data_IF_356483626970
#
_entry.id   IF_356483626970
#
_cell.length_a   1.000
_cell.length_b   1.000
_cell.length_c   1.000
_cell.angle_alpha   90.00
_cell.angle_beta   90.00
_cell.angle_gamma   90.00
#
_symmetry.space_group_name_H-M   'P 1'
#
loop_
_entity.id
_entity.type
_entity.pdbx_description
1 polymer ?
#
# COMPACT_ATOMS: atom_id res chain seq x y z
N UNK A 1 -26.14 -21.10 33.34
CA UNK A 1 -27.42 -20.90 32.61
C UNK A 1 -26.84 -20.04 31.51
N UNK A 2 -25.85 -19.35 31.63
CA UNK A 2 -25.46 -17.82 31.52
C UNK A 2 -24.52 -18.50 30.20
N UNK A 3 -23.60 -19.22 30.21
CA UNK A 3 -22.56 -19.06 29.00
C UNK A 3 -23.01 -19.59 27.64
N UNK A 4 -24.12 -20.44 27.51
CA UNK A 4 -24.46 -20.49 26.30
C UNK A 4 -25.30 -19.74 25.50
N UNK A 5 -25.79 -18.37 26.17
CA UNK A 5 -26.29 -17.34 25.30
C UNK A 5 -25.52 -16.08 24.82
N UNK A 6 -24.59 -16.31 25.28
CA UNK A 6 -23.39 -15.32 24.73
C UNK A 6 -22.47 -16.10 23.93
N UNK A 7 -22.12 -17.39 24.36
CA UNK A 7 -21.84 -18.06 22.93
C UNK A 7 -22.40 -18.11 21.71
N UNK A 8 -23.29 -18.48 22.13
CA UNK A 8 -24.28 -18.33 20.40
C UNK A 8 -24.53 -16.50 20.10
N UNK A 9 -24.75 -15.38 20.61
CA UNK A 9 -24.57 -14.45 20.50
C UNK A 9 -23.30 -14.05 19.88
N UNK A 10 -22.16 -14.72 20.25
CA UNK A 10 -20.90 -14.34 19.78
C UNK A 10 -20.51 -15.04 18.44
N UNK A 11 -21.35 -16.20 18.32
CA UNK A 11 -20.97 -16.87 16.96
C UNK A 11 -22.05 -16.65 15.79
N UNK A 12 -22.69 -15.96 15.82
CA UNK A 12 -23.86 -15.02 15.34
C UNK A 12 -22.76 -14.01 14.73
N UNK A 13 -22.31 -13.07 16.10
CA UNK A 13 -22.02 -12.06 15.48
C UNK A 13 -20.85 -12.24 14.90
N UNK A 14 -19.77 -12.81 14.83
CA UNK A 14 -19.13 -13.67 14.07
C UNK A 14 -18.86 -14.06 12.51
N UNK A 15 -19.97 -14.09 12.85
CA UNK A 15 -20.79 -14.73 11.13
C UNK A 15 -21.35 -14.03 10.59
N UNK A 16 -22.06 -12.85 10.96
CA UNK A 16 -22.29 -11.26 10.30
C UNK A 16 -20.97 -10.76 9.68
N UNK A 17 -19.82 -10.57 10.77
CA UNK A 17 -18.85 -10.02 10.79
C UNK A 17 -17.98 -10.52 9.27
N UNK A 18 -18.16 -12.12 9.23
CA UNK A 18 -17.51 -12.40 7.86
C UNK A 18 -18.13 -12.69 6.84
N UNK A 19 -19.54 -12.05 6.71
CA UNK A 19 -19.87 -11.75 5.44
C UNK A 19 -20.07 -10.82 4.93
N UNK A 20 -20.20 -9.82 6.51
CA UNK A 20 -19.48 -8.01 5.90
C UNK A 20 -18.02 -7.73 4.95
N UNK A 21 -16.93 -8.70 5.83
CA UNK A 21 -15.80 -8.59 5.02
C UNK A 21 -16.04 -9.00 3.80
N UNK A 22 -16.40 -10.52 3.46
CA UNK A 22 -16.85 -10.81 2.24
C UNK A 22 -17.13 -10.26 0.88
N UNK A 23 -17.78 -8.60 1.66
CA UNK A 23 -17.84 -7.75 1.23
C UNK A 23 -17.07 -6.43 0.41
N UNK A 24 -15.85 -6.51 1.65
CA UNK A 24 -15.02 -5.53 1.15
C UNK A 24 -14.25 -5.51 -0.16
N UNK A 25 -13.56 -4.92 -0.49
CA UNK A 25 -12.82 -4.61 -1.94
C UNK A 25 -11.28 -4.00 -1.14
N UNK A 26 -10.17 -4.69 -1.82
CA UNK A 26 -8.79 -4.44 -1.69
C UNK A 26 -8.89 -2.73 -2.00
N UNK A 27 -9.63 -2.38 -2.77
CA UNK A 27 -9.53 -0.85 -3.05
C UNK A 27 -10.23 0.36 -2.24
N UNK A 28 -11.11 -0.60 -0.78
CA UNK A 28 -11.58 -0.03 -0.08
C UNK A 28 -10.63 0.39 1.57
N UNK A 29 -10.87 2.05 1.36
CA UNK A 29 -9.56 2.24 2.05
C UNK A 29 -8.89 1.63 3.26
N UNK A 30 -10.26 1.46 4.22
CA UNK A 30 -9.99 1.07 5.68
C UNK A 30 -9.54 -0.53 5.65
N UNK A 31 -9.96 -1.34 4.77
CA UNK A 31 -10.09 -2.68 4.35
C UNK A 31 -8.42 -2.66 4.07
N UNK A 32 -7.82 -1.99 3.15
CA UNK A 32 -6.67 -2.16 2.04
C UNK A 32 -5.56 -1.83 3.79
N UNK A 33 -5.79 -1.01 4.30
CA UNK A 33 -4.77 -0.20 5.28
C UNK A 33 -4.83 -1.52 6.56
N UNK A 34 -6.13 -2.20 7.01
CA UNK A 34 -5.72 -3.18 7.69
C UNK A 34 -5.12 -4.72 7.13
N UNK A 35 -5.39 -4.80 5.65
CA UNK A 35 -4.58 -6.39 4.88
C UNK A 35 -2.93 -5.69 5.21
N UNK A 36 -2.41 -4.66 4.34
CA UNK A 36 -1.54 -4.37 4.34
C UNK A 36 -0.40 -3.61 5.27
N UNK A 37 -1.13 -3.84 6.39
CA UNK A 37 -0.61 -4.02 7.72
C UNK A 37 0.03 -4.96 8.10
N UNK A 38 -0.03 -5.95 7.10
CA UNK A 38 0.49 -7.48 7.56
C UNK A 38 1.49 -7.80 6.96
N UNK A 39 2.70 -8.00 7.61
CA UNK A 39 4.33 -7.73 6.78
C UNK A 39 4.53 -8.78 5.61
N UNK A 40 3.28 -9.79 5.38
CA UNK A 40 3.66 -10.70 4.40
C UNK A 40 2.59 -10.11 2.97
N UNK A 41 1.57 -9.84 3.42
CA UNK A 41 0.89 -8.98 2.52
C UNK A 41 1.41 -7.94 1.73
N UNK A 42 1.92 -7.11 2.62
CA UNK A 42 2.54 -5.86 1.75
C UNK A 42 4.22 -6.15 1.27
N UNK A 43 4.95 -7.07 1.61
CA UNK A 43 6.17 -7.76 1.19
C UNK A 43 5.80 -8.67 -0.36
N UNK A 44 4.97 -9.23 -0.39
CA UNK A 44 4.14 -9.89 -1.36
C UNK A 44 3.48 -8.85 -2.31
N UNK A 45 2.78 -7.58 -1.98
CA UNK A 45 2.95 -6.74 -2.57
C UNK A 45 4.00 -6.01 -3.89
N UNK A 46 4.55 -5.74 -2.47
CA UNK A 46 5.60 -5.03 -3.15
C UNK A 46 6.55 -5.53 -3.93
N UNK A 47 7.20 -7.10 -4.03
CA UNK A 47 7.71 -8.29 -4.53
C UNK A 47 6.76 -7.97 -6.09
N UNK A 48 5.37 -7.55 -6.47
CA UNK A 48 5.11 -8.31 -7.56
C UNK A 48 5.51 -6.99 -8.58
N UNK A 49 4.96 -5.57 -7.66
CA UNK A 49 5.16 -4.23 -8.18
C UNK A 49 6.39 -4.17 -8.75
N UNK A 50 7.12 -4.41 -7.79
CA UNK A 50 9.12 -3.71 -8.18
C UNK A 50 9.62 -5.10 -8.65
N UNK A 51 8.69 -6.90 -9.04
CA UNK A 51 9.52 -7.48 -10.35
C UNK A 51 10.55 -8.17 -9.06
N UNK A 52 10.79 -7.58 -7.60
CA UNK A 52 12.20 -7.94 -6.65
C UNK A 52 11.42 -9.22 -5.74
N UNK A 53 11.42 -10.53 -6.33
CA UNK A 53 11.02 -11.44 -5.33
C UNK A 53 12.01 -11.89 -4.15
N UNK A 54 13.29 -11.58 -4.52
CA UNK A 54 14.15 -10.74 -2.61
C UNK A 54 13.92 -10.17 -2.01
N UNK A 55 12.91 -9.27 -2.36
CA UNK A 55 12.53 -8.14 -1.55
C UNK A 55 12.17 -8.72 -0.07
N UNK A 56 12.24 -7.98 0.96
CA UNK A 56 11.80 -8.39 2.42
C UNK A 56 11.52 -7.22 2.91
N UNK A 57 10.05 -7.09 3.80
CA UNK A 57 10.01 -6.49 4.76
C UNK A 57 10.24 -6.32 5.61
N UNK A 58 10.70 -5.38 6.49
CA UNK A 58 11.42 -5.49 7.85
C UNK A 58 9.80 -5.07 8.41
N UNK A 59 9.41 -3.62 8.56
CA UNK A 59 8.31 -3.10 9.55
C UNK A 59 7.20 -2.73 8.40
N UNK A 60 6.19 -2.48 8.61
CA UNK A 60 5.20 -1.90 7.80
C UNK A 60 4.37 -1.16 8.97
N UNK A 61 3.62 -0.24 8.57
CA UNK A 61 2.34 0.78 9.60
C UNK A 61 1.59 1.03 8.50
N UNK A 62 0.37 0.96 8.85
CA UNK A 62 -1.13 1.48 8.39
C UNK A 62 -1.33 2.49 8.95
N UNK A 63 -1.94 4.00 8.00
CA UNK A 63 -2.07 5.09 8.62
C UNK A 63 -1.55 6.04 9.64
N UNK A 64 0.00 6.01 8.39
CA UNK A 64 0.90 6.62 9.34
C UNK A 64 1.05 7.96 9.51
N UNK A 65 0.38 8.86 10.33
CA UNK A 65 0.66 10.54 10.38
C UNK A 65 2.15 11.19 10.27
N UNK A 66 2.54 11.92 9.44
CA UNK A 66 3.69 12.76 9.53
C UNK A 66 3.22 14.36 9.86
N UNK A 67 3.87 14.27 10.66
CA UNK A 67 3.50 15.85 10.91
C UNK A 67 3.94 16.55 10.43
N UNK A 68 3.64 18.04 9.87
CA UNK A 68 4.61 19.38 9.64
C UNK A 68 4.31 20.29 10.45
N UNK A 69 4.75 20.49 10.59
CA UNK A 69 4.53 21.93 11.91
C UNK A 69 4.58 23.42 11.41
N UNK A 70 5.19 23.32 10.49
CA UNK A 70 4.64 24.69 9.62
C UNK A 70 4.11 24.60 8.41
N UNK A 71 3.37 23.52 8.03
CA UNK A 71 2.32 23.52 6.92
C UNK A 71 1.64 21.99 6.93
N UNK A 72 1.30 21.45 6.09
CA UNK A 72 -0.02 20.73 6.08
C UNK A 72 0.76 19.08 6.50
N UNK A 73 -0.04 18.79 7.39
CA UNK A 73 0.76 17.58 7.51
C UNK A 73 -0.33 16.24 6.56
N UNK A 74 0.65 15.04 6.33
CA UNK A 74 0.02 14.12 5.50
C UNK A 74 -0.08 13.03 6.65
N UNK A 75 -1.01 11.72 5.86
CA UNK A 75 -1.38 10.37 6.57
C UNK A 75 -0.88 9.67 5.68
N UNK A 76 -0.29 8.72 5.45
CA UNK A 76 0.69 7.69 4.40
C UNK A 76 -0.66 6.60 4.43
N UNK A 77 -1.50 5.73 3.95
CA UNK A 77 -2.26 4.29 3.82
C UNK A 77 -1.28 3.44 4.99
N UNK A 78 0.04 3.57 4.11
CA UNK A 78 1.25 2.34 4.58
C UNK A 78 2.28 2.75 4.44
N UNK A 79 3.04 2.56 5.14
CA UNK A 79 4.78 2.87 5.15
C UNK A 79 5.20 1.66 5.39
N UNK A 80 5.76 1.13 4.72
CA UNK A 80 6.83 -0.09 4.69
C UNK A 80 8.43 0.34 4.71
N UNK A 81 9.11 -0.74 4.78
CA UNK A 81 10.71 -0.36 5.57
C UNK A 81 10.98 -1.56 4.85
N UNK A 82 11.96 -2.62 3.93
CA UNK A 82 12.52 -3.45 3.77
C UNK A 82 13.96 -3.78 4.48
N UNK A 83 14.44 -4.55 4.40
CA UNK A 83 15.54 -5.09 4.57
C UNK A 83 17.21 -3.94 4.41
N UNK A 84 17.10 -3.58 3.44
CA UNK A 84 17.95 -2.43 3.22
C UNK A 84 17.71 -0.91 3.49
N UNK A 85 16.60 -1.20 4.51
CA UNK A 85 16.28 0.44 4.37
C UNK A 85 15.55 0.99 3.97
N UNK A 86 15.20 0.73 2.61
CA UNK A 86 14.33 1.72 1.76
C UNK A 86 12.90 1.33 2.14
N UNK A 87 12.23 2.74 1.71
CA UNK A 87 11.13 3.04 2.53
C UNK A 87 10.33 3.15 1.02
N UNK A 88 8.83 2.57 1.50
CA UNK A 88 7.65 2.53 0.39
C UNK A 88 6.92 2.88 1.27
N UNK A 89 5.82 4.75 0.86
CA UNK A 89 4.74 4.76 0.94
C UNK A 89 3.83 4.17 -0.06
N UNK A 90 2.70 3.28 0.33
CA UNK A 90 1.86 3.09 -0.62
C UNK A 90 0.52 3.25 -0.28
N UNK A 91 0.09 3.68 -1.39
CA UNK A 91 -1.60 4.82 -1.34
C UNK A 91 -2.21 4.48 -2.17
N UNK A 92 -3.81 4.14 -1.79
CA UNK A 92 -4.76 3.37 -2.78
C UNK A 92 -5.92 4.47 -2.74
N UNK A 93 -5.85 4.95 -4.31
CA UNK A 93 -7.03 6.20 -4.93
C UNK A 93 -8.02 5.60 -6.15
N UNK A 94 -9.22 5.69 -5.53
CA UNK A 94 -10.60 5.27 -5.73
C UNK A 94 -10.85 6.51 -6.62
N UNK A 95 -10.09 7.87 -6.42
CA UNK A 95 -10.25 8.77 -7.37
C UNK A 95 -8.79 9.70 -8.20
N UNK A 96 -9.15 10.19 -8.63
CA UNK A 96 -8.07 10.64 -9.76
C UNK A 96 -7.46 11.67 -8.79
N UNK A 97 -8.18 12.75 -8.08
CA UNK A 97 -7.35 13.71 -7.03
C UNK A 97 -7.01 13.08 -6.22
N UNK A 98 -6.77 12.51 -5.54
CA UNK A 98 -5.97 11.55 -4.14
C UNK A 98 -4.54 11.38 -5.30
N UNK A 99 -4.46 11.82 -6.62
CA UNK A 99 -3.18 10.70 -6.89
C UNK A 99 -2.43 11.76 -7.55
N UNK A 100 -2.57 13.21 -7.51
CA UNK A 100 -1.48 14.08 -8.03
C UNK A 100 0.20 14.02 -8.25
N UNK A 101 0.38 14.42 -9.38
CA UNK A 101 1.93 14.39 -9.42
C UNK A 101 2.51 15.17 -8.36
N UNK A 102 1.84 16.33 -7.88
CA UNK A 102 2.20 17.23 -6.98
C UNK A 102 2.01 17.02 -5.20
N UNK A 103 1.06 15.76 -5.81
CA UNK A 103 0.65 15.20 -4.20
C UNK A 103 2.07 13.86 -4.04
N UNK A 104 2.11 13.16 -5.30
CA UNK A 104 3.41 12.37 -5.01
C UNK A 104 5.12 12.78 -4.38
N UNK A 105 5.06 14.02 -4.94
CA UNK A 105 6.29 14.78 -4.59
C UNK A 105 6.04 15.19 -3.04
N UNK A 106 5.23 15.92 -2.58
CA UNK A 106 4.84 16.29 -0.94
C UNK A 106 5.25 14.98 -0.31
N UNK A 107 4.46 13.90 -0.87
CA UNK A 107 4.72 12.61 0.42
C UNK A 107 6.35 12.47 0.51
N UNK A 108 7.10 12.52 -0.57
CA UNK A 108 8.27 12.27 -0.93
C UNK A 108 9.34 13.03 0.09
N UNK A 109 8.94 14.51 0.36
CA UNK A 109 9.59 15.67 0.49
C UNK A 109 9.51 15.08 2.38
N UNK A 110 8.16 15.19 2.51
CA UNK A 110 7.97 14.64 4.21
C UNK A 110 8.39 13.38 4.74
N UNK A 111 8.58 12.78 3.97
CA UNK A 111 9.33 11.08 3.96
C UNK A 111 10.60 11.64 4.75
N UNK A 112 11.54 11.85 3.06
CA UNK A 112 12.94 12.44 3.71
C UNK A 112 12.94 13.66 5.01
N UNK A 113 12.45 14.58 4.66
CA UNK A 113 12.41 15.61 5.68
C UNK A 113 11.96 14.88 7.24
N UNK A 114 11.57 13.82 7.42
CA UNK A 114 10.89 13.28 8.69
C UNK A 114 12.32 12.08 9.33
N UNK A 115 12.49 11.35 8.08
CA UNK A 115 13.77 9.92 8.00
C UNK A 115 15.40 10.68 8.58
N UNK A 116 15.04 11.90 8.65
CA UNK A 116 16.49 12.65 8.36
C UNK A 116 16.58 13.56 10.15
N UNK A 117 17.54 13.80 10.65
CA UNK A 117 18.07 14.12 11.80
C UNK A 117 18.75 15.68 11.81
N UNK A 118 18.92 16.47 12.60
CA UNK A 118 19.79 17.48 12.57
C UNK A 118 21.31 17.46 12.57
N UNK A 119 22.18 17.58 11.32
CA UNK A 119 23.19 16.94 11.42
C UNK A 119 23.18 16.09 10.57
N UNK A 120 22.92 15.30 10.01
CA UNK A 120 22.83 14.34 9.09
C UNK A 120 23.01 14.72 7.65
N UNK A 121 24.27 14.08 6.81
CA UNK A 121 24.45 14.12 5.73
C UNK A 121 23.34 13.68 4.69
N UNK A 122 23.26 14.37 3.51
CA UNK A 122 22.29 14.44 2.49
C UNK A 122 22.39 12.79 2.01
N UNK A 123 23.91 12.57 1.53
CA UNK A 123 23.88 11.19 1.60
C UNK A 123 23.46 10.18 2.63
N UNK A 124 22.94 10.21 3.35
CA UNK A 124 22.76 9.44 4.02
C UNK A 124 20.61 9.30 3.97
N UNK A 125 20.50 10.21 3.20
CA UNK A 125 18.96 9.93 2.79
C UNK A 125 18.80 8.22 1.97
N UNK A 126 18.03 7.89 2.46
CA UNK A 126 16.95 6.66 2.10
C UNK A 126 16.28 6.09 0.73
N UNK A 127 16.80 5.62 -0.17
CA UNK A 127 15.69 5.21 -1.05
C UNK A 127 14.52 5.20 -1.14
N UNK A 128 13.40 6.05 -1.54
CA UNK A 128 12.46 6.33 -1.45
C UNK A 128 11.58 5.99 -2.26
N UNK A 129 10.27 5.57 -2.24
CA UNK A 129 9.22 5.10 -3.27
C UNK A 129 7.69 5.16 -3.12
N UNK A 130 7.08 6.20 -3.56
CA UNK A 130 5.72 6.65 -3.80
C UNK A 130 5.03 6.07 -5.08
N UNK A 131 3.90 4.80 -4.07
CA UNK A 131 3.40 4.17 -4.86
C UNK A 131 1.99 4.23 -4.73
N UNK A 132 1.56 5.03 -6.08
CA UNK A 132 -0.45 5.27 -6.05
C UNK A 132 -0.49 3.80 -6.95
N UNK A 133 -1.67 3.01 -5.98
CA UNK A 133 -2.90 2.07 -6.86
C UNK A 133 -3.83 2.73 -7.14
N UNK A 134 -4.01 3.02 -8.25
CA UNK A 134 -5.92 4.31 -9.03
C UNK A 134 -6.75 2.92 -9.73
N UNK A 135 -7.60 3.24 -9.36
CA UNK A 135 -8.57 2.75 -10.15
C UNK A 135 -8.62 3.26 -11.34
N UNK A 136 -8.56 4.27 -11.45
CA UNK A 136 -8.63 5.07 -13.55
C UNK A 136 -7.35 5.31 -13.40
N UNK A 137 -6.66 5.12 -14.75
CA UNK A 137 -5.50 5.35 -15.68
C UNK A 137 -5.28 7.12 -15.24
N UNK A 138 -4.30 7.66 -14.56
CA UNK A 138 -4.64 8.71 -14.06
C UNK A 138 -3.62 9.80 -14.79
N UNK A 139 -2.47 8.70 -15.51
CA UNK A 139 -1.30 9.62 -16.38
C UNK A 139 -2.11 9.26 -17.96
N UNK A 140 -3.24 8.17 -18.08
CA UNK A 140 -3.87 8.39 -19.52
C UNK A 140 -2.98 7.63 -20.50
N UNK A 141 -2.22 6.53 -20.27
CA UNK A 141 -1.43 6.10 -21.40
C UNK A 141 -1.56 4.71 -21.67
N UNK A 142 -2.37 4.35 -20.62
CA UNK A 142 -2.93 2.61 -21.23
C UNK A 142 -2.03 1.56 -20.54
N UNK A 143 -1.32 2.13 -20.08
CA UNK A 143 -0.27 1.39 -19.06
C UNK A 143 -0.17 0.83 -17.80
N UNK A 144 0.15 -0.62 -17.41
CA UNK A 144 -0.54 -1.25 -16.54
C UNK A 144 0.13 -0.74 -15.05
N UNK A 145 1.64 0.21 -15.55
CA UNK A 145 2.44 0.39 -14.40
C UNK A 145 3.35 1.59 -15.17
N UNK A 146 3.67 3.04 -14.32
CA UNK A 146 4.15 3.96 -14.69
C UNK A 146 5.45 4.11 -13.35
N UNK A 147 6.55 4.23 -14.40
CA UNK A 147 7.67 4.81 -13.07
C UNK A 147 8.05 6.04 -13.45
N UNK A 148 8.20 7.02 -12.86
CA UNK A 148 8.54 8.33 -12.89
C UNK A 148 9.87 8.40 -11.92
N UNK A 149 10.73 8.90 -12.88
CA UNK A 149 11.87 9.45 -11.88
C UNK A 149 12.37 10.76 -12.94
N UNK A 150 13.55 11.14 -12.05
CA UNK A 150 14.55 12.59 -12.47
C UNK A 150 15.32 11.92 -13.79
N UNK A 151 15.78 12.98 -14.60
CA UNK A 151 16.65 12.77 -15.63
C UNK A 151 17.48 13.74 -15.67
N UNK A 152 18.71 14.05 -16.14
CA UNK A 152 19.27 14.70 -16.40
C UNK A 152 18.43 15.41 -17.93
N UNK A 153 18.10 16.60 -18.37
CA UNK A 153 17.58 16.82 -20.14
C UNK A 153 18.77 16.62 -20.56
N UNK A 154 19.86 17.21 -20.55
CA UNK A 154 20.81 17.55 -21.66
C UNK A 154 21.41 16.08 -21.90
N UNK A 155 21.64 15.49 -20.79
CA UNK A 155 22.43 13.68 -21.21
C UNK A 155 21.17 12.79 -21.64
N UNK A 156 20.05 12.91 -20.91
CA UNK A 156 19.06 11.27 -20.84
C UNK A 156 19.56 10.65 -19.77
N UNK A 157 20.37 10.87 -19.08
CA UNK A 157 20.87 9.81 -17.90
C UNK A 157 20.13 10.14 -16.48
N UNK A 158 19.77 8.98 -16.01
CA UNK A 158 19.15 9.33 -14.59
C UNK A 158 19.93 10.27 -13.82
N UNK A 159 19.13 11.12 -13.13
CA UNK A 159 19.46 12.13 -12.00
C UNK A 159 19.91 11.25 -10.62
N UNK A 160 19.45 10.38 -10.06
CA UNK A 160 19.91 9.37 -9.26
C UNK A 160 20.08 9.49 -7.69
N UNK A 161 18.83 10.48 -7.75
CA UNK A 161 18.58 11.09 -6.44
C UNK A 161 17.75 9.90 -5.12
N UNK A 162 17.55 8.44 -6.03
CA UNK A 162 17.14 7.68 -5.78
C UNK A 162 15.56 8.02 -4.85
N UNK A 163 14.93 8.61 -5.35
CA UNK A 163 13.53 9.13 -4.97
C UNK A 163 12.54 8.66 -6.15
N UNK A 164 11.51 7.28 -5.88
CA UNK A 164 11.01 7.13 -6.93
C UNK A 164 9.88 7.39 -6.80
N UNK A 165 8.80 7.47 -8.27
CA UNK A 165 7.65 7.42 -8.16
C UNK A 165 6.66 6.25 -8.85
N UNK A 166 5.98 6.04 -8.23
CA UNK A 166 5.14 4.66 -9.26
C UNK A 166 3.98 4.63 -9.47
N UNK A 167 3.53 5.25 -10.41
CA UNK A 167 1.28 4.81 -10.67
C UNK A 167 0.91 3.68 -10.97
N UNK A 168 0.26 2.81 -10.28
CA UNK A 168 -0.43 1.48 -11.17
C UNK A 168 -1.79 1.64 -11.30
N UNK A 169 -1.99 0.98 -12.59
CA UNK A 169 -3.17 0.94 -13.00
C UNK A 169 -4.11 -0.06 -13.29
N UNK A 170 -5.35 -0.05 -11.88
CA UNK A 170 -5.94 -1.49 -11.42
C UNK A 170 -6.81 -1.58 -12.98
N UNK A 171 -7.12 -0.95 -13.83
CA UNK A 171 -8.09 -1.37 -14.89
C UNK A 171 -7.47 -2.63 -16.08
N UNK A 172 -6.15 -2.47 -15.84
CA UNK A 172 -4.74 -3.10 -16.67
C UNK A 172 -5.50 -4.68 -15.85
N UNK A 173 -5.62 -5.82 -16.40
CA UNK A 173 -6.17 -7.26 -15.86
C UNK A 173 -5.24 -8.07 -16.50
N UNK A 174 -4.01 -7.92 -17.39
CA UNK A 174 -3.74 -9.20 -18.23
C UNK A 174 -2.99 -10.24 -17.45
N UNK A 175 -2.32 -11.10 -17.95
CA UNK A 175 -1.91 -12.47 -17.25
C UNK A 175 -0.54 -11.92 -16.78
N UNK A 176 0.20 -11.26 -16.51
CA UNK A 176 0.87 -11.17 -15.61
C UNK A 176 0.78 -11.19 -14.12
N UNK A 177 1.87 -10.90 -13.31
CA UNK A 177 1.27 -11.43 -11.72
C UNK A 177 0.50 -10.10 -11.46
N UNK A 178 1.48 -8.85 -12.00
CA UNK A 178 0.68 -7.46 -11.68
C UNK A 178 -0.83 -7.30 -12.18
N UNK A 179 -1.12 -8.19 -13.52
CA UNK A 179 -2.50 -7.87 -13.84
C UNK A 179 -3.64 -8.94 -13.40
N UNK A 180 -2.92 -9.66 -13.10
CA UNK A 180 -3.61 -10.85 -11.66
C UNK A 180 -4.08 -10.31 -10.63
N UNK A 181 -3.03 -9.43 -9.96
CA UNK A 181 -3.11 -8.63 -8.48
C UNK A 181 -4.49 -7.71 -8.71
N UNK A 182 -3.96 -6.92 -9.94
CA UNK A 182 -5.41 -6.00 -10.21
C UNK A 182 -6.65 -5.91 -10.73
N UNK A 183 -6.40 -7.51 -10.63
CA UNK A 183 -7.94 -8.23 -10.94
C UNK A 183 -8.44 -8.08 -10.14
N UNK A 184 -8.01 -8.28 -8.76
CA UNK A 184 -8.20 -9.07 -6.99
C UNK A 184 -8.85 -7.68 -6.40
N UNK A 185 -8.11 -6.58 -6.95
CA UNK A 185 -8.56 -5.04 -6.07
C UNK A 185 -10.00 -4.35 -6.34
N UNK A 186 -10.50 -4.68 -7.22
CA UNK A 186 -11.96 -4.06 -6.89
C UNK A 186 -12.82 -5.14 -7.05
N UNK A 187 -12.72 -6.64 -6.96
CA UNK A 187 -13.72 -7.48 -6.65
C UNK A 187 -13.70 -7.81 -5.61
N UNK A 188 -14.76 -8.12 -4.51
CA UNK A 188 -15.13 -8.62 -3.54
C UNK A 188 -14.04 -9.84 -3.17
N UNK A 189 -13.46 -9.56 -1.62
CA UNK A 189 -12.75 -10.69 -1.27
C UNK A 189 -13.29 -11.95 -1.97
N UNK A 190 -14.16 -12.51 -1.37
CA UNK A 190 -14.97 -13.88 -1.92
C UNK A 190 -14.32 -14.15 -3.29
N UNK A 191 -13.97 -13.48 -3.81
CA UNK A 191 -13.80 -13.65 -5.36
C UNK A 191 -12.54 -13.18 -5.68
N UNK A 192 -11.31 -12.71 -4.85
CA UNK A 192 -9.98 -12.96 -5.17
C UNK A 192 -9.49 -14.06 -5.43
N UNK A 193 -8.73 -14.59 -6.55
CA UNK A 193 -7.82 -15.43 -6.60
C UNK A 193 -6.34 -15.67 -6.24
N UNK A 194 -5.33 -14.30 -6.06
CA UNK A 194 -4.48 -14.33 -5.61
C UNK A 194 -4.01 -13.74 -4.17
N UNK A 195 -5.02 -13.03 -4.04
CA UNK A 195 -4.46 -12.52 -2.26
C UNK A 195 -5.35 -13.50 -1.52
N UNK A 196 -6.24 -14.47 -1.72
CA UNK A 196 -6.69 -15.37 -0.69
C UNK A 196 -5.97 -16.49 -0.33
N UNK A 197 -4.80 -16.59 -1.19
CA UNK A 197 -3.69 -17.64 -0.24
C UNK A 197 -3.08 -16.67 0.66
N UNK A 198 -2.89 -15.42 0.40
CA UNK A 198 -2.19 -14.68 1.76
C UNK A 198 -3.13 -14.42 2.72
N UNK A 199 -4.31 -14.28 2.11
CA UNK A 199 -5.43 -13.55 3.16
C UNK A 199 -6.16 -14.99 3.67
N UNK A 200 -5.46 -15.72 4.07
CA UNK A 200 -6.11 -17.30 4.94
C UNK A 200 -6.95 -16.62 6.00
N UNK A 201 -8.07 -17.02 6.29
CA UNK A 201 -9.30 -16.48 7.42
C UNK A 201 -8.54 -16.43 8.46
N UNK A 202 -7.21 -16.61 8.89
CA UNK A 202 -6.50 -16.63 9.79
C UNK A 202 -5.81 -15.84 9.92
N UNK A 203 -5.10 -14.52 9.03
CA UNK A 203 -4.93 -13.49 8.96
C UNK A 203 -5.66 -12.45 9.30
N UNK A 204 -7.53 -12.05 9.03
CA UNK A 204 -8.39 -11.24 8.83
C UNK A 204 -8.66 -11.78 10.34
N UNK A 205 -8.97 -12.71 10.66
CA UNK A 205 -9.84 -13.13 11.98
C UNK A 205 -8.73 -13.28 12.84
N UNK A 206 -7.71 -13.00 13.01
CA UNK A 206 -6.80 -12.75 14.04
C UNK A 206 -6.69 -11.34 14.03
N UNK A 207 -6.85 -10.44 12.98
CA UNK A 207 -6.46 -9.00 13.51
C UNK A 207 -7.85 -8.72 13.91
N UNK A 208 -9.32 -8.96 13.60
CA UNK A 208 -10.39 -8.45 14.32
C UNK A 208 -10.70 -9.10 15.80
N UNK A 209 -9.88 -9.90 16.17
CA UNK A 209 -10.25 -10.77 17.20
C UNK A 209 -9.15 -9.67 18.11
N UNK A 210 -8.49 -8.60 17.66
CA UNK A 210 -7.62 -8.18 18.81
C UNK A 210 -8.20 -6.46 18.70
N UNK A 211 -9.25 -6.43 18.05
CA UNK A 211 -9.50 -4.75 18.22
C UNK A 211 -11.09 -4.90 18.52
N UNK A 212 -11.94 -5.36 18.92
CA UNK A 212 -13.15 -6.34 19.75
C UNK A 212 -12.60 -7.02 20.98
#
# INVERSE_FOLDING_TARGET
MDNTEETLDFEQKHKEDLQRLRGFRLLDDDFMSKVFEDKACAEFLLQIILQRHDLKVQSVQGQYDIKNLQGRSIRLDILAVDSNNRIYNIEIQRSDRGADAKRARYNSSLIDANMTEAGDKYDALTETYVIFITENDVLKAGLPIYHVDRIIQETGEPFGDEAHIIYINSQIKDETELGKLMHDFPVPIRKTCIIKSLLTEYVILKKMRKEF
#
